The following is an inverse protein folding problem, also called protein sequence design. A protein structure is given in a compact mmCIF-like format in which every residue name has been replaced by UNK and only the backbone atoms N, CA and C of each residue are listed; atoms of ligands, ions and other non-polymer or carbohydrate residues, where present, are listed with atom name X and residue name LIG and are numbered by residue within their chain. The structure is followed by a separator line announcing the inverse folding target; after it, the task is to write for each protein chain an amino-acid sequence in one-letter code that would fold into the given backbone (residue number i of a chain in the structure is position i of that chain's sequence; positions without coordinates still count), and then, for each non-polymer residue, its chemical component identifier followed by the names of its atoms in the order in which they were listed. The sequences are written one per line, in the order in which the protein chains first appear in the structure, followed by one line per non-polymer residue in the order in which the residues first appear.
data_IF_891640603868
#
_entry.id   IF_891640603868
#
_cell.length_a   1.000
_cell.length_b   1.000
_cell.length_c   1.000
_cell.angle_alpha   90.00
_cell.angle_beta   90.00
_cell.angle_gamma   90.00
#
_symmetry.space_group_name_H-M   'P 1'
#
loop_
_entity.id
_entity.type
_entity.pdbx_description
1 polymer ?
#
# COMPACT_ATOMS: atom_id res chain seq x y z
N UNK A 1 -3.23 -8.72 6.30
CA UNK A 1 -2.73 -7.79 7.43
C UNK A 1 -1.65 -7.40 7.31
N UNK A 2 -0.36 -7.83 7.46
CA UNK A 2 0.89 -8.16 7.87
C UNK A 2 1.43 -7.10 6.87
N UNK A 3 1.28 -7.81 5.46
CA UNK A 3 1.91 -6.74 4.35
C UNK A 3 1.37 -4.97 4.54
N UNK A 4 0.54 -4.80 4.97
CA UNK A 4 0.32 -3.43 4.97
C UNK A 4 1.16 -2.81 5.78
N UNK A 5 1.04 -3.61 7.37
CA UNK A 5 1.63 -3.09 8.73
C UNK A 5 2.64 -2.82 8.17
N UNK A 6 3.92 -3.17 7.57
CA UNK A 6 5.35 -2.97 7.43
C UNK A 6 5.39 -2.82 6.19
N UNK A 7 4.75 -2.08 5.30
CA UNK A 7 4.68 -1.36 3.85
C UNK A 7 5.97 -2.65 2.91
N UNK A 8 5.99 -4.20 3.09
CA UNK A 8 7.25 -4.47 2.22
C UNK A 8 6.66 -4.92 1.43
N UNK A 9 7.60 -4.86 0.24
CA UNK A 9 7.06 -5.32 -1.16
C UNK A 9 6.78 -7.20 -0.88
N UNK A 10 5.60 -7.26 -1.76
CA UNK A 10 4.71 -8.61 -1.95
C UNK A 10 5.62 -9.80 -2.20
N UNK A 11 6.44 -9.16 -3.10
CA UNK A 11 7.68 -9.97 -4.17
C UNK A 11 9.26 -10.23 -3.22
N UNK A 12 8.99 -9.17 -3.13
CA UNK A 12 11.07 -9.28 -3.00
C UNK A 12 11.02 -9.25 -1.70
N UNK A 13 10.16 -9.10 -0.66
CA UNK A 13 10.59 -8.93 0.57
C UNK A 13 9.44 -9.84 1.73
N UNK A 14 8.17 -9.94 0.97
CA UNK A 14 7.27 -10.71 1.67
C UNK A 14 7.24 -12.64 0.90
N UNK A 15 7.71 -12.23 0.06
CA UNK A 15 7.91 -13.63 -0.51
C UNK A 15 8.91 -14.31 -1.09
N UNK A 16 9.94 -13.91 0.16
CA UNK A 16 11.59 -14.15 -0.04
C UNK A 16 11.81 -14.08 1.26
N UNK A 17 10.92 -13.68 2.59
CA UNK A 17 10.94 -13.52 3.79
C UNK A 17 11.07 -15.50 3.98
N UNK A 18 12.12 -15.78 4.92
CA UNK A 18 12.63 -17.63 5.16
C UNK A 18 12.21 -17.52 6.90
N UNK A 19 11.60 -18.52 7.16
CA UNK A 19 10.89 -18.88 8.74
C UNK A 19 12.34 -18.42 9.60
N UNK A 20 13.27 -18.92 9.82
CA UNK A 20 14.51 -18.81 10.57
C UNK A 20 14.85 -17.30 10.65
N UNK A 21 14.33 -16.31 9.78
CA UNK A 21 14.74 -14.94 10.05
C UNK A 21 13.74 -14.20 10.36
N UNK A 22 12.40 -14.97 11.40
CA UNK A 22 11.53 -14.65 12.06
C UNK A 22 11.36 -14.22 13.44
N UNK A 23 12.04 -13.61 14.23
CA UNK A 23 11.95 -13.76 15.73
C UNK A 23 10.42 -13.05 16.14
N UNK A 24 9.89 -13.61 17.01
CA UNK A 24 9.45 -12.63 18.19
C UNK A 24 9.73 -12.22 19.83
N UNK A 25 9.62 -10.72 19.86
CA UNK A 25 10.35 -10.68 21.10
C UNK A 25 8.64 -10.04 22.36
N UNK A 26 9.12 -9.97 23.93
CA UNK A 26 8.33 -8.88 24.00
C UNK A 26 9.12 -7.57 24.74
N UNK A 27 8.91 -6.73 24.31
CA UNK A 27 8.31 -5.51 25.05
C UNK A 27 7.40 -4.97 25.69
N UNK A 28 7.39 -3.97 26.58
CA UNK A 28 6.42 -3.60 28.02
C UNK A 28 5.36 -3.18 27.65
N UNK A 29 5.06 -3.22 26.07
CA UNK A 29 3.75 -2.39 25.80
C UNK A 29 2.97 -3.68 24.60
N UNK A 30 4.03 -4.88 24.41
CA UNK A 30 3.06 -6.39 23.84
C UNK A 30 4.41 -6.86 23.16
N UNK A 31 3.70 -8.16 22.30
CA UNK A 31 4.65 -8.53 21.22
C UNK A 31 5.17 -8.05 19.83
N UNK A 32 6.75 -7.71 19.66
CA UNK A 32 7.12 -7.42 18.74
C UNK A 32 7.72 -8.56 17.59
N UNK A 33 7.34 -8.18 16.72
CA UNK A 33 7.72 -9.19 15.72
C UNK A 33 9.05 -8.50 14.57
N UNK A 34 9.99 -9.59 15.21
CA UNK A 34 11.54 -9.13 14.22
C UNK A 34 11.98 -9.79 13.09
N UNK A 35 11.49 -9.23 11.50
CA UNK A 35 12.07 -9.54 10.72
C UNK A 35 13.38 -9.37 10.62
N UNK A 36 14.34 -10.01 10.20
CA UNK A 36 15.95 -9.75 9.74
C UNK A 36 15.82 -10.41 8.04
N UNK A 37 16.56 -9.15 7.52
CA UNK A 37 16.77 -9.43 6.21
C UNK A 37 18.22 -9.23 5.61
N UNK A 38 18.56 -9.94 4.80
CA UNK A 38 19.79 -9.71 4.09
C UNK A 38 19.55 -9.05 2.95
N UNK A 39 19.86 -7.60 2.89
CA UNK A 39 19.76 -6.91 1.88
C UNK A 39 21.30 -6.70 1.42
N UNK A 40 21.53 -7.19 0.01
CA UNK A 40 23.22 -6.76 -0.34
C UNK A 40 24.30 -6.52 0.72
N UNK A 41 24.80 -7.51 1.15
CA UNK A 41 25.93 -8.23 2.40
C UNK A 41 25.77 -7.44 3.70
N UNK A 42 24.37 -6.85 4.03
CA UNK A 42 23.99 -6.40 5.24
C UNK A 42 22.33 -6.77 6.18
N UNK A 43 22.45 -6.64 7.23
CA UNK A 43 21.42 -7.10 8.23
C UNK A 43 20.81 -5.89 8.03
N UNK A 44 19.66 -6.43 8.11
CA UNK A 44 17.97 -5.71 8.13
C UNK A 44 17.50 -6.02 9.24
N UNK A 45 17.34 -5.41 10.24
CA UNK A 45 16.31 -5.66 11.73
C UNK A 45 15.24 -4.61 11.29
N UNK A 46 13.91 -5.27 10.61
CA UNK A 46 12.78 -4.29 11.06
C UNK A 46 12.08 -4.48 12.36
N UNK A 47 11.60 -3.77 13.14
CA UNK A 47 10.54 -3.94 14.54
C UNK A 47 9.60 -3.69 13.88
N UNK A 48 8.78 -4.61 14.13
CA UNK A 48 7.09 -4.52 13.63
C UNK A 48 6.26 -4.47 14.95
N UNK A 49 5.62 -3.49 15.24
CA UNK A 49 4.69 -3.86 15.96
C UNK A 49 4.88 -3.75 17.15
N UNK A 50 3.54 -3.47 18.31
CA UNK A 50 3.29 -3.83 19.82
C UNK A 50 1.74 -4.65 19.44
N UNK A 51 1.46 -6.06 19.60
CA UNK A 51 0.34 -6.87 19.91
C UNK A 51 -0.17 -6.36 21.55
N UNK A 52 -0.84 -5.57 21.94
CA UNK A 52 -1.41 -5.18 23.04
C UNK A 52 -1.82 -6.25 23.72
N UNK A 53 -1.88 -6.87 25.22
CA UNK A 53 -2.41 -8.00 25.70
C UNK A 53 -3.44 -8.60 25.46
N UNK A 54 -4.60 -7.70 25.12
CA UNK A 54 -5.77 -7.92 24.51
C UNK A 54 -5.76 -9.13 23.17
N UNK A 55 -6.66 -10.40 23.62
CA UNK A 55 -6.87 -10.82 22.06
C UNK A 55 -7.80 -10.58 20.99
N UNK A 56 -7.09 -9.44 20.61
CA UNK A 56 -7.42 -9.43 19.12
C UNK A 56 -7.31 -10.12 18.27
N UNK A 57 -8.18 -10.05 17.34
CA UNK A 57 -8.59 -11.32 15.95
C UNK A 57 -7.62 -10.76 15.24
N UNK A 58 -7.98 -8.72 15.33
CA UNK A 58 -7.36 -8.90 14.09
C UNK A 58 -5.52 -8.34 14.18
N UNK A 59 -4.98 -8.54 14.80
CA UNK A 59 -3.92 -8.26 15.44
C UNK A 59 -2.84 -8.90 14.03
N UNK A 60 -2.24 -8.51 13.72
CA UNK A 60 -1.71 -8.81 12.58
C UNK A 60 -0.11 -9.77 13.18
N UNK A 61 0.48 -9.17 14.38
CA UNK A 61 1.24 -9.57 14.73
C UNK A 61 1.22 -10.91 15.43
N UNK A 62 0.09 -11.12 16.26
CA UNK A 62 -0.37 -12.90 17.18
C UNK A 62 -0.91 -13.32 15.57
N UNK A 63 -1.85 -12.95 14.54
CA UNK A 63 -1.87 -14.26 13.91
C UNK A 63 -0.80 -14.69 13.05
N UNK A 64 0.41 -13.76 12.62
CA UNK A 64 1.63 -14.65 12.10
C UNK A 64 2.31 -15.23 13.42
N UNK A 65 2.18 -15.38 14.20
CA UNK A 65 2.90 -15.95 15.99
C UNK A 65 1.87 -17.40 15.72
N UNK A 66 0.61 -17.25 15.63
CA UNK A 66 -0.08 -17.96 15.23
C UNK A 66 0.15 -18.86 14.42
N UNK A 67 0.35 -18.45 13.12
CA UNK A 67 0.47 -19.40 11.74
C UNK A 67 1.74 -19.53 11.95
N UNK A 68 3.11 -19.27 12.84
CA UNK A 68 3.87 -19.99 12.84
C UNK A 68 4.38 -20.93 13.67
N UNK A 69 3.52 -20.74 15.04
CA UNK A 69 3.07 -22.28 15.81
C UNK A 69 2.80 -23.16 14.94
N UNK A 70 1.33 -22.86 14.55
CA UNK A 70 0.54 -24.04 13.98
C UNK A 70 1.25 -24.70 12.76
N UNK A 71 2.56 -24.07 12.07
CA UNK A 71 3.05 -24.38 11.75
C UNK A 71 4.64 -25.23 11.45
N UNK A 72 4.69 -25.45 12.98
CA UNK A 72 6.07 -25.65 13.24
C UNK A 72 6.61 -27.06 12.90
N UNK A 73 5.56 -28.11 13.36
CA UNK A 73 5.63 -29.04 13.11
C UNK A 73 6.04 -29.81 11.61
N UNK A 74 5.30 -29.34 10.86
CA UNK A 74 4.99 -29.68 9.52
C UNK A 74 6.15 -28.79 8.39
N UNK A 75 7.22 -28.17 9.52
CA UNK A 75 8.74 -27.49 8.75
C UNK A 75 9.95 -28.46 9.64
N UNK A 76 9.49 -29.09 9.79
CA UNK A 76 10.75 -30.13 10.34
C UNK A 76 11.52 -31.16 9.29
N UNK A 77 10.75 -31.24 8.54
CA UNK A 77 11.20 -31.91 7.11
C UNK A 77 11.48 -31.08 6.01
N UNK A 78 11.08 -29.62 5.93
CA UNK A 78 12.08 -28.44 4.84
C UNK A 78 13.56 -28.20 5.36
N UNK A 79 13.92 -27.85 4.15
CA UNK A 79 15.22 -27.31 4.04
C UNK A 79 15.03 -25.63 4.75
N UNK A 80 16.69 -25.60 5.91
CA UNK A 80 16.40 -25.03 6.49
C UNK A 80 16.48 -23.64 6.04
N UNK A 81 16.39 -23.08 5.10
CA UNK A 81 16.14 -21.68 4.41
C UNK A 81 14.70 -21.72 3.43
N UNK A 82 14.14 -22.47 3.89
CA UNK A 82 12.53 -21.70 3.42
C UNK A 82 12.13 -20.81 3.70
N UNK A 83 11.14 -20.55 2.93
CA UNK A 83 10.04 -19.35 2.89
C UNK A 83 8.84 -19.43 4.20
N UNK A 84 8.77 -18.18 5.12
CA UNK A 84 8.14 -18.32 5.92
C UNK A 84 6.39 -18.57 5.71
N UNK A 85 6.19 -18.81 4.60
CA UNK A 85 4.72 -18.92 4.16
C UNK A 85 5.23 -19.93 3.04
N UNK A 86 4.06 -21.11 3.33
CA UNK A 86 4.17 -22.54 2.52
C UNK A 86 2.80 -22.72 1.63
N UNK A 87 2.74 -23.19 0.66
CA UNK A 87 1.29 -23.86 -0.03
C UNK A 87 1.81 -24.70 0.39
N UNK A 88 0.25 -25.97 -0.15
CA UNK A 88 -0.71 -27.09 0.31
C UNK A 88 0.16 -27.78 1.35
N UNK A 89 -0.76 -27.04 2.56
CA UNK A 89 -0.26 -26.85 3.56
C UNK A 89 -1.05 -28.39 4.45
N UNK A 90 -2.04 -28.70 3.61
CA UNK A 90 -3.07 -30.30 3.86
C UNK A 90 -2.71 -31.23 3.07
N UNK A 91 -1.45 -30.98 2.56
CA UNK A 91 -0.90 -32.63 2.42
C UNK A 91 0.56 -32.46 2.68
N UNK A 92 0.63 -33.33 3.49
CA UNK A 92 2.31 -33.11 4.08
C UNK A 92 3.35 -33.20 3.68
N UNK A 93 3.03 -34.61 2.07
CA UNK A 93 4.27 -35.09 1.14
C UNK A 93 4.38 -33.51 0.03
N UNK A 94 3.47 -32.47 0.42
CA UNK A 94 3.83 -31.71 -0.72
C UNK A 94 4.10 -29.81 -0.65
N UNK A 95 4.16 -29.81 0.74
CA UNK A 95 4.37 -28.83 1.57
C UNK A 95 5.90 -28.41 1.16
N UNK A 96 5.57 -27.07 0.20
CA UNK A 96 6.85 -26.10 -0.34
C UNK A 96 6.53 -25.16 -0.09
N UNK A 97 7.80 -24.34 0.24
CA UNK A 97 8.01 -22.99 0.02
C UNK A 97 7.10 -21.95 -0.92
N UNK A 98 6.22 -21.07 -0.73
CA UNK A 98 5.97 -19.82 -1.78
C UNK A 98 6.84 -19.81 -2.83
N UNK A 99 6.52 -19.40 -3.75
CA UNK A 99 7.05 -18.43 -4.66
C UNK A 99 6.73 -17.31 -4.76
N UNK A 100 7.63 -15.91 -5.26
CA UNK A 100 6.90 -14.90 -4.53
C UNK A 100 5.64 -14.13 -5.53
N UNK A 101 5.23 -14.22 -6.48
CA UNK A 101 4.16 -14.79 -7.28
C UNK A 101 3.00 -15.00 -6.57
N UNK A 102 3.54 -15.75 -6.19
CA UNK A 102 2.03 -16.93 -4.83
C UNK A 102 1.23 -15.93 -3.54
N UNK A 103 2.85 -15.06 -3.22
CA UNK A 103 1.94 -14.18 -2.35
C UNK A 103 1.53 -12.81 -2.59
N UNK A 104 2.20 -12.11 -3.85
CA UNK A 104 1.71 -11.24 -4.58
C UNK A 104 0.45 -11.84 -4.69
N UNK A 105 -0.27 -13.20 -5.51
CA UNK A 105 -1.54 -13.11 -6.08
C UNK A 105 -2.14 -13.29 -4.75
N UNK A 106 -2.05 -14.10 -3.49
CA UNK A 106 -3.21 -14.29 -2.46
C UNK A 106 -3.29 -12.72 -1.99
N UNK A 107 -2.46 -11.49 -2.07
CA UNK A 107 -2.61 -10.50 -1.80
C UNK A 107 -3.62 -9.77 -2.62
N UNK A 108 -3.44 -9.81 -3.97
CA UNK A 108 -4.03 -9.00 -4.73
C UNK A 108 -6.02 -10.33 -4.61
N UNK A 109 -6.22 -11.73 -4.26
CA UNK A 109 -7.01 -11.94 -3.86
C UNK A 109 -8.06 -11.53 -2.95
N UNK A 110 -7.33 -11.33 -1.55
CA UNK A 110 -7.66 -10.59 -0.43
C UNK A 110 -8.63 -9.07 -0.72
N UNK A 111 -7.55 -8.55 -1.78
CA UNK A 111 -8.18 -7.11 -2.41
C UNK A 111 -9.42 -7.28 -3.52
N UNK A 112 -9.30 -8.19 -4.09
CA UNK A 112 -10.33 -8.68 -4.70
C UNK A 112 -11.83 -8.72 -3.93
N UNK A 113 -11.69 -10.08 -2.82
CA UNK A 113 -12.44 -10.31 -2.10
C UNK A 113 -12.91 -8.70 -1.39
N UNK A 114 -12.22 -8.05 -0.80
CA UNK A 114 -12.40 -6.58 -0.13
C UNK A 114 -13.28 -5.31 -0.97
N UNK A 115 -13.41 -5.91 -2.22
CA UNK A 115 -14.25 -5.46 -3.76
C UNK A 115 -13.30 -3.87 -4.12
N UNK A 116 -11.59 -4.06 -3.80
CA UNK A 116 -10.31 -3.55 -4.64
C UNK A 116 -10.51 -3.89 -6.21
N UNK A 117 -10.70 -2.91 -6.80
CA UNK A 117 -10.56 -3.52 -8.28
C UNK A 117 -9.03 -3.66 -8.70
N UNK A 118 -8.51 -4.27 -8.65
CA UNK A 118 -7.47 -5.28 -9.14
C UNK A 118 -6.62 -4.98 -10.48
N UNK A 119 -7.95 -4.74 -11.40
CA UNK A 119 -7.23 -4.47 -12.70
C UNK A 119 -6.09 -2.98 -12.45
N UNK A 120 -6.84 -1.93 -11.98
CA UNK A 120 -6.49 -1.24 -11.23
C UNK A 120 -5.24 -1.08 -10.47
N UNK A 121 -5.51 -1.65 -9.23
CA UNK A 121 -4.51 -1.54 -8.09
C UNK A 121 -4.16 -3.09 -7.73
N UNK A 122 -2.31 -2.68 -7.92
CA UNK A 122 -1.73 -4.39 -7.54
C UNK A 122 -1.69 -4.49 -6.33
N UNK A 123 -1.02 -5.49 -5.80
CA UNK A 123 -0.29 -5.98 -4.54
C UNK A 123 0.66 -4.78 -3.86
N UNK A 124 1.20 -4.40 -5.01
CA UNK A 124 2.30 -3.36 -4.70
C UNK A 124 1.22 -1.63 -3.99
N UNK A 125 0.15 -1.29 -4.39
CA UNK A 125 -0.63 -0.46 -4.17
C UNK A 125 -0.75 -0.24 -3.03
N UNK A 126 -0.70 -1.25 -1.78
CA UNK A 126 -0.74 -1.58 -0.45
C UNK A 126 0.86 -0.86 0.13
N UNK A 127 1.30 -0.95 -0.59
CA UNK A 127 2.56 -0.08 -0.10
C UNK A 127 2.45 1.67 0.33
N UNK A 128 2.00 1.84 -1.36
CA UNK A 128 1.63 3.40 -1.81
C UNK A 128 0.51 3.77 -0.72
N UNK A 129 -0.30 3.08 -0.45
CA UNK A 129 -1.40 2.99 0.42
C UNK A 129 -1.26 3.61 1.84
N UNK A 130 -0.15 2.72 2.35
CA UNK A 130 -0.12 2.76 3.84
C UNK A 130 0.95 3.49 4.11
N UNK A 131 1.76 3.62 3.62
CA UNK A 131 2.81 4.96 3.30
C UNK A 131 2.25 6.35 3.32
N UNK A 132 1.36 6.53 2.37
CA UNK A 132 0.04 7.78 1.84
C UNK A 132 -0.30 7.99 4.16
N UNK A 133 -1.05 6.91 3.92
CA UNK A 133 -2.54 6.99 5.30
C UNK A 133 -0.95 7.50 6.78
N UNK A 134 0.14 6.80 7.16
CA UNK A 134 1.05 7.02 8.19
C UNK A 134 1.52 8.52 7.80
N UNK A 135 1.70 9.00 6.54
CA UNK A 135 2.15 10.97 6.58
C UNK A 135 1.21 11.50 6.45
N UNK A 136 -0.50 11.55 6.19
CA UNK A 136 -1.40 11.96 6.61
C UNK A 136 -2.44 11.89 7.42
N UNK A 137 -1.40 10.87 8.48
CA UNK A 137 -1.55 11.02 10.10
C UNK A 137 -0.77 11.81 11.00
N UNK A 138 0.35 12.16 10.33
CA UNK A 138 0.68 13.28 10.96
C UNK A 138 2.17 12.46 11.04
N UNK A 139 2.38 11.17 10.75
CA UNK A 139 3.86 11.17 11.08
C UNK A 139 5.08 11.76 9.84
N UNK A 140 5.65 12.26 10.41
CA UNK A 140 7.31 12.49 9.57
C UNK A 140 7.92 11.59 8.63
N UNK A 141 7.64 12.24 7.52
CA UNK A 141 7.90 11.80 6.25
C UNK A 141 9.48 11.25 5.91
N UNK A 142 10.51 11.75 6.67
CA UNK A 142 11.76 10.37 7.36
C UNK A 142 11.30 9.67 7.74
N UNK A 143 10.23 9.48 8.75
CA UNK A 143 10.33 8.54 9.77
C UNK A 143 9.36 7.34 8.99
N UNK A 144 8.43 7.89 8.44
CA UNK A 144 7.74 6.66 7.19
C UNK A 144 8.69 6.13 6.13
N UNK A 145 9.56 7.02 5.32
CA UNK A 145 10.96 6.39 4.90
C UNK A 145 11.68 5.76 5.37
N UNK A 146 11.95 5.84 6.61
CA UNK A 146 12.53 4.84 7.31
C UNK A 146 12.11 3.35 7.40
N UNK A 147 10.76 3.65 7.63
CA UNK A 147 10.17 2.54 8.63
C UNK A 147 9.52 1.49 6.86
N UNK A 148 9.49 2.43 6.38
CA UNK A 148 9.50 1.60 4.79
C UNK A 148 11.02 1.26 3.86
N UNK A 149 12.15 1.28 5.03
CA UNK A 149 13.39 1.18 4.25
C UNK A 149 13.02 1.82 2.88
N UNK A 150 13.27 3.40 2.74
CA UNK A 150 13.29 4.16 1.73
C UNK A 150 14.62 4.82 2.10
N UNK A 151 15.47 5.88 1.29
CA UNK A 151 16.34 6.44 1.47
C UNK A 151 15.59 7.52 1.80
N UNK A 152 16.01 8.21 2.99
CA UNK A 152 15.60 9.54 3.57
C UNK A 152 16.06 10.93 2.11
N UNK A 153 17.19 10.29 1.70
CA UNK A 153 17.98 11.28 0.79
C UNK A 153 17.26 11.60 -0.80
N UNK A 154 16.48 10.10 -0.91
CA UNK A 154 15.65 9.99 -2.29
C UNK A 154 14.13 10.60 -2.25
N UNK A 155 13.71 11.14 -3.13
CA UNK A 155 12.65 11.52 -3.50
C UNK A 155 11.56 10.51 -4.05
N UNK A 156 12.04 9.12 -4.07
CA UNK A 156 10.70 8.00 -4.85
C UNK A 156 10.07 8.30 -4.02
N UNK A 157 9.67 8.10 -2.88
CA UNK A 157 8.69 8.15 -1.87
C UNK A 157 7.66 9.43 -2.27
N UNK A 158 7.86 10.51 -2.45
CA UNK A 158 6.91 11.58 -2.96
C UNK A 158 6.77 11.38 -4.10
N UNK A 159 7.57 11.33 -5.08
CA UNK A 159 7.27 11.14 -6.93
C UNK A 159 6.32 10.04 -6.70
N UNK A 160 6.41 8.90 -6.32
CA UNK A 160 6.01 7.77 -6.69
C UNK A 160 5.02 6.67 -5.93
N UNK A 161 4.72 7.42 -4.69
CA UNK A 161 4.30 6.53 -4.09
C UNK A 161 3.09 6.91 -2.88
N UNK A 162 3.49 8.46 -2.40
CA UNK A 162 2.61 9.55 -1.91
C UNK A 162 1.59 10.56 -2.53
N UNK A 163 0.29 9.45 -2.56
CA UNK A 163 -0.79 9.82 -2.94
C UNK A 163 -2.10 10.21 -2.21
N UNK A 164 -1.86 11.30 -1.53
CA UNK A 164 -3.08 12.20 -0.47
C UNK A 164 -4.26 11.78 -1.20
N UNK A 165 -5.45 11.28 -0.43
CA UNK A 165 -6.76 11.38 -0.96
C UNK A 165 -8.05 12.89 -0.99
N UNK A 166 -6.55 13.67 -0.58
CA UNK A 166 -7.89 14.91 -0.58
C UNK A 166 -7.85 15.97 -1.88
N UNK A 167 -7.42 15.32 -2.78
CA UNK A 167 -7.38 15.83 -4.35
C UNK A 167 -8.35 16.16 -4.81
N UNK A 168 -9.15 15.20 -4.37
CA UNK A 168 -10.74 14.73 -4.52
C UNK A 168 -11.68 15.38 -3.85
N UNK A 169 -11.68 15.37 -2.47
CA UNK A 169 -12.61 16.26 -2.05
C UNK A 169 -12.15 17.92 -1.96
N UNK A 170 -11.11 18.16 -1.94
CA UNK A 170 -10.70 18.98 -2.44
C UNK A 170 -11.65 19.70 -4.19
N UNK A 171 -11.32 19.29 -4.78
CA UNK A 171 -12.09 19.27 -5.94
C UNK A 171 -13.71 19.05 -5.80
N UNK A 172 -14.19 17.92 -5.47
CA UNK A 172 -15.43 17.89 -5.27
C UNK A 172 -16.16 19.50 -4.29
N UNK A 173 -15.59 19.50 -3.27
CA UNK A 173 -15.97 20.76 -2.40
C UNK A 173 -16.17 22.26 -3.61
N UNK A 174 -14.96 22.07 -4.05
CA UNK A 174 -15.06 23.57 -5.33
C UNK A 174 -15.53 23.26 -6.66
N UNK A 175 -16.29 21.84 -7.27
CA UNK A 175 -17.43 21.50 -7.52
C UNK A 175 -18.63 21.89 -7.23
N UNK A 176 -18.71 21.26 -6.24
CA UNK A 176 -20.11 21.54 -5.00
C UNK A 176 -20.52 23.09 -5.47
N UNK A 177 -19.08 23.99 -4.69
CA UNK A 177 -19.66 25.57 -4.36
C UNK A 177 -20.08 25.90 -5.84
N UNK A 178 -19.51 25.91 -7.22
CA UNK A 178 -19.32 25.92 -8.32
C UNK A 178 -21.15 25.85 -9.02
N UNK A 179 -21.36 24.75 -8.61
CA UNK A 179 -22.60 24.11 -9.02
C UNK A 179 -24.13 24.65 -7.86
N UNK A 180 -23.65 24.90 -6.90
CA UNK A 180 -24.48 25.31 -6.05
C UNK A 180 -24.45 27.12 -5.69
N UNK A 181 -23.91 28.14 -6.63
CA UNK A 181 -23.70 29.58 -7.23
C UNK A 181 -23.97 29.50 -8.45
N UNK A 182 -24.34 28.66 -9.32
CA UNK A 182 -24.93 28.79 -10.44
C UNK A 182 -26.71 28.31 -10.05
N UNK A 183 -27.12 27.49 -9.34
CA UNK A 183 -28.09 26.94 -8.71
C UNK A 183 -29.06 28.46 -8.59
N UNK A 184 -28.50 28.78 -7.29
CA UNK A 184 -28.56 30.28 -6.35
C UNK A 184 -28.65 31.36 -7.77
N UNK A 185 -28.12 31.86 -8.46
CA UNK A 185 -28.09 32.74 -9.81
C UNK A 185 -28.99 32.31 -10.68
N UNK A 186 -29.85 31.23 -10.71
CA UNK A 186 -31.11 31.05 -11.62
C UNK A 186 -32.55 31.38 -11.56
N UNK A 187 -32.39 31.56 -10.08
CA UNK A 187 -33.81 32.07 -9.17
C UNK A 187 -33.64 33.18 -9.83
N UNK A 188 -33.24 33.98 -9.89
CA UNK A 188 -33.70 35.99 -10.46
C UNK A 188 -33.73 35.89 -11.37
N UNK A 189 -35.26 36.42 -11.75
CA UNK A 189 -36.06 37.19 -12.37
C UNK A 189 -35.22 38.06 -13.61
N UNK A 190 -35.31 37.43 -14.78
CA UNK A 190 -34.76 38.27 -16.30
C UNK A 190 -35.07 39.56 -16.13
N UNK A 191 -33.70 40.56 -16.53
CA UNK A 191 -34.23 41.63 -17.57
C UNK A 191 -33.13 41.16 -19.21
N UNK A 192 -34.20 40.92 -20.06
CA UNK A 192 -33.65 40.82 -21.21
C UNK A 192 -32.44 41.41 -21.52
N UNK A 193 -31.44 41.53 -22.04
CA UNK A 193 -30.05 42.24 -22.27
C UNK A 193 -29.41 41.16 -23.26
N UNK A 194 -29.59 42.18 -24.49
CA UNK A 194 -29.04 42.51 -25.69
C UNK A 194 -27.53 41.21 -25.82
N UNK A 195 -27.40 40.34 -26.16
CA UNK A 195 -25.61 40.08 -26.59
C UNK A 195 -25.27 40.80 -27.37
N UNK A 196 -24.21 41.25 -26.69
CA UNK A 196 -22.82 42.08 -27.47
C UNK A 196 -21.97 41.12 -28.53
N UNK A 197 -21.60 40.65 -29.31
CA UNK A 197 -21.15 39.46 -30.39
C UNK A 197 -19.43 40.08 -29.69
N UNK A 198 -18.66 39.59 -28.58
CA UNK A 198 -16.88 39.66 -29.12
C UNK A 198 -16.63 39.00 -29.73
N UNK A 199 -16.43 39.72 -31.41
CA UNK A 199 -15.25 39.10 -32.61
C UNK A 199 -13.86 38.15 -31.51
N UNK A 200 -13.53 37.05 -31.82
CA UNK A 200 -12.56 36.33 -31.44
C UNK A 200 -11.89 36.49 -33.24
N UNK A 201 -11.31 37.23 -33.58
CA UNK A 201 -10.27 36.88 -34.45
C UNK A 201 -9.18 36.58 -33.91
N UNK A 202 -9.01 35.26 -34.74
CA UNK A 202 -7.92 34.00 -34.35
C UNK A 202 -6.74 35.08 -35.27
N UNK A 203 -5.53 34.83 -34.55
CA UNK A 203 -4.15 35.33 -35.28
C UNK A 203 -3.95 33.81 -35.91
N UNK A 204 -4.36 33.06 -37.04
CA UNK A 204 -3.36 32.53 -38.23
C UNK A 204 -1.91 32.58 -37.96
N UNK A 205 -1.54 31.53 -37.47
CA UNK A 205 0.18 31.18 -37.71
C UNK A 205 0.48 29.82 -38.44
N UNK A 206 0.53 29.71 -39.73
CA UNK A 206 1.11 28.62 -40.70
C UNK A 206 2.02 28.03 -39.97
N UNK A 207 2.29 26.51 -40.07
CA UNK A 207 3.22 26.07 -39.45
C UNK A 207 2.88 24.37 -38.90
N UNK A 208 2.38 23.44 -39.33
CA UNK A 208 3.43 22.51 -39.87
C UNK A 208 2.93 20.82 -40.41
N UNK A 209 3.05 21.18 -41.78
CA UNK A 209 3.01 19.82 -42.84
C UNK A 209 2.77 18.64 -42.21
N UNK A 210 1.37 18.01 -42.59
CA UNK A 210 0.96 16.23 -42.66
C UNK A 210 2.04 15.62 -43.29
N UNK A 211 3.05 14.30 -42.73
CA UNK A 211 3.11 13.18 -43.71
C UNK A 211 2.80 12.22 -42.48
N UNK A 212 1.99 11.21 -43.19
CA UNK A 212 1.37 9.91 -43.02
C UNK A 212 2.49 8.94 -41.95
#
# INVERSE_FOLDING_TARGET
MIGNAIMMRPRSDLGRLQYPNVDFTWSDDGQLLIPRQLKESQWKTAKIGVASQEDDIDCPVRTLKNFMDRTANIRENLYKEHTLFLTDVEKEDQIRSIRPATIASWIQQVMQGTGIDTSIHKAHSLRAAASTWAAMHGHNIDQVKKHANWSNKSSTFEKYYFKPFNNFQESQSINNTIFSAMENNTTSSEPETEATRIGTSMPSNPNNRFLL
#
